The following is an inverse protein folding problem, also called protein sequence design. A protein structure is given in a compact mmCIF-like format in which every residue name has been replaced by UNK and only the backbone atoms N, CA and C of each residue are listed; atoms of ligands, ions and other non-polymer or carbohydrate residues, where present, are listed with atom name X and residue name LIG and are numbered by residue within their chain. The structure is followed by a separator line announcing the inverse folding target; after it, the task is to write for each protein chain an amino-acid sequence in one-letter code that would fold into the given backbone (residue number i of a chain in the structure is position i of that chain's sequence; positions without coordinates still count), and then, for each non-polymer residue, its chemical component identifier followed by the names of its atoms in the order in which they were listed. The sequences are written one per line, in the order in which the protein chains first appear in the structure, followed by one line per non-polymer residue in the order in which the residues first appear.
data_IF_315355375826
#
_entry.id   IF_315355375826
#
_cell.length_a   1.000
_cell.length_b   1.000
_cell.length_c   1.000
_cell.angle_alpha   90.00
_cell.angle_beta   90.00
_cell.angle_gamma   90.00
#
_symmetry.space_group_name_H-M   'P 1'
#
loop_
_entity.id
_entity.type
_entity.pdbx_description
1 polymer ?
#
# COMPACT_ATOMS: atom_id res chain seq x y z
N UNK A 1 23.35 -25.19 14.60
CA UNK A 1 22.63 -23.96 13.52
C UNK A 1 21.72 -23.25 14.41
N UNK A 2 22.73 -21.89 14.16
CA UNK A 2 22.41 -20.81 15.21
C UNK A 2 20.81 -20.05 14.79
N UNK A 3 20.01 -19.98 15.16
CA UNK A 3 18.52 -19.35 15.44
C UNK A 3 18.92 -17.35 15.55
N UNK A 4 20.26 -17.43 16.26
CA UNK A 4 20.64 -15.84 16.71
C UNK A 4 20.74 -15.46 15.07
N UNK A 5 21.71 -16.42 14.58
CA UNK A 5 22.44 -16.02 12.88
C UNK A 5 21.49 -15.45 11.91
N UNK A 6 20.12 -16.25 11.83
CA UNK A 6 19.25 -15.89 10.86
C UNK A 6 18.45 -14.64 11.34
N UNK A 7 18.91 -13.72 12.64
CA UNK A 7 18.32 -12.82 13.05
C UNK A 7 19.24 -11.72 12.23
N UNK A 8 20.28 -11.96 11.93
CA UNK A 8 21.03 -10.51 11.06
C UNK A 8 19.74 -9.05 10.63
N UNK A 9 20.41 -8.29 11.24
CA UNK A 9 19.54 -6.83 10.33
C UNK A 9 19.48 -6.71 9.34
N UNK A 10 20.28 -7.29 8.11
CA UNK A 10 20.02 -7.06 7.00
C UNK A 10 19.22 -8.23 5.80
N UNK A 11 18.82 -9.78 7.26
CA UNK A 11 17.69 -10.72 7.22
C UNK A 11 16.49 -9.82 7.81
N UNK A 12 16.32 -9.03 8.59
CA UNK A 12 15.19 -8.07 9.10
C UNK A 12 14.70 -7.62 7.96
N UNK A 13 15.45 -6.82 7.94
CA UNK A 13 15.32 -5.96 6.37
C UNK A 13 14.65 -6.09 5.43
N UNK A 14 15.27 -6.93 4.85
CA UNK A 14 15.21 -7.79 3.62
C UNK A 14 13.95 -8.66 3.85
N UNK A 15 13.56 -9.56 5.00
CA UNK A 15 12.28 -10.36 5.42
C UNK A 15 11.16 -9.17 5.13
N UNK A 16 11.46 -8.35 6.00
CA UNK A 16 10.09 -7.05 5.84
C UNK A 16 10.00 -6.51 4.54
N UNK A 17 10.61 -6.19 3.81
CA UNK A 17 10.27 -6.19 2.35
C UNK A 17 9.98 -7.36 1.51
N UNK A 18 10.29 -8.05 1.59
CA UNK A 18 9.39 -9.53 1.54
C UNK A 18 8.17 -9.65 2.18
N UNK A 19 7.94 -9.23 3.09
CA UNK A 19 6.49 -9.62 3.93
C UNK A 19 5.99 -8.39 3.24
N UNK A 20 6.61 -7.37 2.74
CA UNK A 20 5.43 -5.76 2.52
C UNK A 20 4.80 -6.69 1.12
N UNK A 21 5.78 -7.06 0.22
CA UNK A 21 5.55 -7.38 -1.42
C UNK A 21 4.76 -8.53 -0.97
N UNK A 22 4.62 -9.80 0.03
CA UNK A 22 3.60 -10.52 -0.02
C UNK A 22 2.65 -10.22 0.71
N UNK A 23 2.16 -9.31 1.35
CA UNK A 23 1.22 -8.42 2.01
C UNK A 23 0.35 -7.61 0.76
N UNK A 24 1.09 -7.11 0.07
CA UNK A 24 0.37 -6.43 -0.71
C UNK A 24 0.03 -7.14 -2.27
N UNK A 25 0.71 -8.48 -2.99
CA UNK A 25 0.22 -9.24 -3.61
C UNK A 25 -1.05 -10.01 -3.05
N UNK A 26 -0.78 -10.53 -1.66
CA UNK A 26 -1.77 -11.16 -1.21
C UNK A 26 -3.92 -10.02 -1.29
N UNK A 27 -3.28 -9.21 -0.69
CA UNK A 27 -4.69 -8.43 -0.81
C UNK A 27 -5.36 -7.93 -2.09
N UNK A 28 -3.67 -7.58 -3.26
CA UNK A 28 -4.67 -8.00 -4.45
C UNK A 28 -5.32 -9.42 -4.73
N UNK A 29 -4.79 -10.41 -4.77
CA UNK A 29 -5.21 -11.58 -4.91
C UNK A 29 -7.14 -11.66 -4.58
N UNK A 30 -6.85 -11.81 -3.00
CA UNK A 30 -7.51 -11.86 -2.31
C UNK A 30 -8.77 -11.01 -2.41
N UNK A 31 -8.88 -9.54 -3.34
CA UNK A 31 -9.82 -8.64 -3.63
C UNK A 31 -9.88 -8.90 -4.55
N UNK A 32 -9.33 -9.49 -5.70
CA UNK A 32 -10.20 -10.14 -7.13
C UNK A 32 -10.74 -11.29 -6.78
N UNK A 33 -10.43 -12.67 -6.05
CA UNK A 33 -10.82 -13.64 -5.57
C UNK A 33 -12.56 -13.44 -5.03
N UNK A 34 -12.00 -12.33 -4.42
CA UNK A 34 -13.71 -12.17 -3.56
C UNK A 34 -14.81 -11.25 -4.49
N UNK A 35 -14.39 -10.17 -5.16
CA UNK A 35 -15.22 -10.02 -6.15
C UNK A 35 -15.74 -11.40 -7.17
N UNK A 36 -14.83 -12.40 -7.37
CA UNK A 36 -15.19 -13.20 -8.71
C UNK A 36 -16.12 -14.06 -7.95
N UNK A 37 -15.79 -14.92 -6.36
CA UNK A 37 -17.03 -15.45 -5.62
C UNK A 37 -18.22 -14.97 -5.65
N UNK A 38 -18.62 -13.40 -4.98
CA UNK A 38 -19.86 -12.82 -5.03
C UNK A 38 -20.62 -13.12 -6.30
N UNK A 39 -19.66 -12.44 -7.42
CA UNK A 39 -20.14 -12.64 -9.06
C UNK A 39 -21.03 -14.21 -9.30
N UNK A 40 -20.08 -15.16 -9.08
CA UNK A 40 -20.28 -16.41 -9.16
C UNK A 40 -21.63 -16.96 -8.53
N UNK A 41 -21.29 -16.45 -7.01
CA UNK A 41 -22.97 -16.24 -6.12
C UNK A 41 -24.18 -15.49 -6.50
N UNK A 42 -23.87 -14.72 -7.10
CA UNK A 42 -25.31 -14.32 -7.11
C UNK A 42 -25.43 -14.33 -8.79
N UNK A 43 -24.76 -15.00 -9.74
CA UNK A 43 -25.21 -15.80 -10.80
C UNK A 43 -26.13 -16.64 -10.64
N UNK A 44 -25.34 -18.02 -9.63
CA UNK A 44 -26.43 -19.01 -8.77
C UNK A 44 -27.19 -18.30 -8.58
N UNK A 45 -27.35 -17.46 -7.83
CA UNK A 45 -28.93 -17.84 -6.62
C UNK A 45 -29.88 -17.25 -7.43
N UNK A 46 -29.36 -15.99 -8.77
CA UNK A 46 -30.36 -15.42 -9.37
C UNK A 46 -30.78 -16.26 -10.95
N UNK A 47 -30.11 -17.80 -11.06
CA UNK A 47 -30.23 -18.53 -12.37
C UNK A 47 -30.33 -18.08 -13.32
N UNK A 48 -29.66 -17.05 -13.32
CA UNK A 48 -29.54 -16.24 -14.85
C UNK A 48 -28.05 -15.46 -14.79
N UNK A 49 -27.43 -15.69 -15.95
CA UNK A 49 -26.10 -14.74 -16.39
C UNK A 49 -26.29 -13.44 -15.95
N UNK A 50 -25.51 -12.93 -15.25
CA UNK A 50 -25.22 -11.40 -14.64
C UNK A 50 -24.19 -10.86 -15.11
N UNK A 51 -24.11 -9.45 -15.93
CA UNK A 51 -22.81 -9.10 -16.29
C UNK A 51 -22.12 -8.38 -15.33
N UNK A 52 -21.21 -8.74 -14.85
CA UNK A 52 -20.25 -8.39 -13.72
C UNK A 52 -20.82 -6.53 -13.82
N UNK A 53 -20.42 -6.18 -14.79
CA UNK A 53 -21.25 -4.32 -14.68
C UNK A 53 -22.16 -3.63 -13.58
N UNK A 54 -23.50 -4.87 -13.40
CA UNK A 54 -24.33 -5.06 -13.15
C UNK A 54 -24.08 -5.57 -11.40
N UNK A 55 -23.01 -6.03 -10.90
CA UNK A 55 -22.54 -6.46 -10.09
C UNK A 55 -21.92 -5.37 -9.19
N UNK A 56 -20.99 -4.43 -9.90
CA UNK A 56 -20.09 -3.29 -9.65
C UNK A 56 -21.44 -2.17 -9.54
N UNK A 57 -22.08 -2.40 -10.38
CA UNK A 57 -23.08 -1.14 -9.74
C UNK A 57 -24.06 -1.53 -8.20
N UNK A 58 -24.16 -2.86 -7.80
CA UNK A 58 -25.09 -2.70 -7.19
C UNK A 58 -24.46 -2.93 -5.61
N UNK A 59 -23.03 -3.03 -5.92
CA UNK A 59 -21.60 -3.47 -4.99
C UNK A 59 -21.50 -2.26 -4.56
N UNK A 60 -21.13 -0.97 -4.77
CA UNK A 60 -20.77 0.23 -4.58
C UNK A 60 -21.45 1.25 -3.45
N UNK A 61 -20.76 0.77 -2.20
CA UNK A 61 -21.08 1.52 -1.69
C UNK A 61 -20.58 2.71 -1.39
N UNK A 62 -21.12 4.39 -0.94
CA UNK A 62 -20.08 5.13 -0.84
C UNK A 62 -19.94 5.33 -0.06
N UNK A 63 -18.62 5.55 0.40
CA UNK A 63 -17.98 5.76 1.73
C UNK A 63 -18.00 7.50 2.45
N UNK A 64 -17.94 8.06 1.33
CA UNK A 64 -18.34 10.06 1.44
C UNK A 64 -16.79 10.42 1.07
N UNK A 65 -16.88 11.35 0.41
CA UNK A 65 -15.77 11.91 -0.32
C UNK A 65 -14.43 12.31 0.45
N UNK A 66 -14.51 12.84 1.77
CA UNK A 66 -13.44 13.37 2.90
C UNK A 66 -12.99 11.96 2.72
N UNK A 67 -13.15 10.82 3.06
CA UNK A 67 -12.58 9.38 3.28
C UNK A 67 -11.79 9.14 2.11
N UNK A 68 -12.59 9.03 0.91
CA UNK A 68 -12.30 8.59 -0.07
C UNK A 68 -11.44 9.11 -0.54
N UNK A 69 -10.63 10.96 0.02
CA UNK A 69 -9.97 11.92 -0.81
C UNK A 69 -8.40 11.15 0.22
N UNK A 70 -8.93 10.85 1.36
CA UNK A 70 -7.89 10.11 2.64
C UNK A 70 -7.64 9.32 2.07
N UNK A 71 -8.06 8.20 1.61
CA UNK A 71 -7.68 6.66 1.73
C UNK A 71 -6.48 6.66 -0.20
N UNK A 72 -7.32 8.01 -0.74
CA UNK A 72 -6.50 8.01 -2.17
C UNK A 72 -5.43 8.79 -1.69
N UNK A 73 -5.30 9.33 -0.72
CA UNK A 73 -4.01 10.54 -0.48
C UNK A 73 -2.59 9.33 0.45
N UNK A 74 -3.54 8.54 1.08
CA UNK A 74 -2.72 7.23 1.75
C UNK A 74 -2.51 6.39 1.02
N UNK A 75 -2.69 5.76 0.10
CA UNK A 75 -2.18 5.13 -1.19
C UNK A 75 -0.90 5.82 -1.86
N UNK A 76 -1.26 6.84 -2.23
CA UNK A 76 -0.10 7.70 -2.63
C UNK A 76 1.54 7.68 -1.48
N UNK A 77 0.95 8.39 -0.47
CA UNK A 77 2.10 8.29 0.37
C UNK A 77 2.56 6.70 0.86
N UNK A 78 2.29 6.09 0.31
CA UNK A 78 2.58 4.58 0.55
C UNK A 78 3.47 4.46 -0.29
N UNK A 79 3.09 4.64 -1.73
CA UNK A 79 4.38 4.18 -2.79
C UNK A 79 5.01 5.15 -2.64
N UNK A 80 5.17 6.41 -2.67
CA UNK A 80 6.08 7.33 -2.12
C UNK A 80 7.14 6.83 -0.98
N UNK A 81 6.41 6.51 0.52
CA UNK A 81 7.15 5.85 1.37
C UNK A 81 8.07 4.52 1.36
N UNK A 82 7.34 3.62 0.29
CA UNK A 82 8.14 2.34 -0.78
C UNK A 82 9.50 3.09 -1.53
N UNK A 83 9.67 3.93 -2.66
CA UNK A 83 10.40 4.51 -3.24
C UNK A 83 11.49 5.25 -2.10
N UNK A 84 11.18 5.89 -1.11
CA UNK A 84 11.84 6.60 -0.03
C UNK A 84 12.72 5.66 0.39
N UNK A 85 11.74 4.39 1.02
CA UNK A 85 12.56 3.36 1.38
C UNK A 85 13.31 2.38 0.54
N UNK A 86 13.36 2.25 -0.40
CA UNK A 86 14.06 1.78 -1.42
C UNK A 86 15.24 2.33 -1.52
N UNK A 87 15.04 4.05 -2.25
CA UNK A 87 16.18 4.73 -2.69
C UNK A 87 17.18 5.03 -1.95
N UNK A 88 16.67 5.56 -0.72
CA UNK A 88 17.57 6.65 0.39
C UNK A 88 18.10 5.39 1.51
N UNK A 89 17.24 4.25 1.56
CA UNK A 89 17.65 3.45 3.26
C UNK A 89 18.66 2.53 2.65
N UNK A 90 20.10 2.71 3.12
CA UNK A 90 21.23 1.66 2.53
C UNK A 90 20.66 0.15 2.98
N UNK A 91 20.59 -0.48 2.00
CA UNK A 91 20.21 -1.96 2.20
C UNK A 91 20.92 -2.69 0.72
N UNK A 92 20.39 -3.57 1.48
CA UNK A 92 20.95 -5.08 0.33
C UNK A 92 20.51 -5.57 -0.80
N UNK A 93 19.51 -4.37 -1.16
CA UNK A 93 18.57 -5.03 -2.28
C UNK A 93 19.29 -4.35 -3.82
N UNK A 94 19.42 -5.42 -4.47
CA UNK A 94 20.22 -4.77 -5.37
C UNK A 94 19.40 -4.20 -6.36
N UNK A 95 20.03 -2.89 -7.05
CA UNK A 95 19.86 -1.51 -7.16
C UNK A 95 19.63 -0.54 -6.09
N UNK A 96 20.28 -0.58 -4.86
CA UNK A 96 19.67 0.37 -3.56
C UNK A 96 20.19 1.73 -4.30
N UNK A 97 20.16 2.71 -5.06
CA UNK A 97 20.56 3.64 -5.39
C UNK A 97 20.96 4.89 -4.61
N UNK A 98 21.61 4.65 -3.37
CA UNK A 98 22.54 6.35 -3.12
C UNK A 98 23.12 6.48 -3.95
N UNK A 99 23.30 7.00 -5.01
CA UNK A 99 23.94 7.56 -5.56
C UNK A 99 22.89 8.64 -6.44
N UNK A 100 21.32 8.49 -6.21
CA UNK A 100 20.47 8.94 -6.47
C UNK A 100 20.63 9.65 -4.93
N UNK A 101 21.01 9.45 -4.07
CA UNK A 101 20.60 10.24 -3.05
C UNK A 101 21.63 11.65 -2.77
N UNK A 102 22.35 11.78 -4.38
CA UNK A 102 22.93 13.12 -4.20
C UNK A 102 21.81 14.03 -4.67
N UNK A 103 21.10 13.62 -5.96
CA UNK A 103 19.56 14.19 -6.33
C UNK A 103 18.76 14.90 -4.91
N UNK A 104 18.72 13.72 -3.44
CA UNK A 104 18.00 14.09 -2.73
C UNK A 104 18.49 14.82 -1.55
N UNK A 105 19.99 14.89 -1.62
CA UNK A 105 20.80 15.69 -0.20
C UNK A 105 21.03 17.13 -0.85
N UNK A 106 20.63 17.77 -2.22
CA UNK A 106 19.89 18.97 -2.71
C UNK A 106 18.97 19.76 -2.01
N UNK A 107 19.03 20.87 -1.50
CA UNK A 107 18.01 21.68 -0.68
C UNK A 107 16.86 21.49 -0.81
N UNK A 108 16.38 21.00 -1.94
CA UNK A 108 14.83 20.67 -2.60
C UNK A 108 15.00 19.69 -3.52
N UNK A 109 15.85 18.60 -3.61
CA UNK A 109 16.23 17.12 -4.08
C UNK A 109 15.18 15.88 -3.34
N UNK A 110 14.98 16.29 -2.20
CA UNK A 110 13.95 15.62 -0.99
C UNK A 110 12.24 15.91 -1.53
N UNK A 111 11.97 17.41 -1.84
CA UNK A 111 10.21 17.42 -1.83
C UNK A 111 10.51 17.62 -3.65
N UNK A 112 11.07 17.69 -4.43
CA UNK A 112 11.12 17.25 -5.70
C UNK A 112 11.03 15.92 -6.18
N UNK A 113 11.87 14.80 -5.08
CA UNK A 113 11.66 13.54 -5.25
C UNK A 113 10.30 13.14 -4.90
N UNK A 114 9.66 13.54 -3.63
CA UNK A 114 8.48 13.23 -3.25
C UNK A 114 7.20 13.58 -4.22
N UNK A 115 7.67 14.71 -4.43
CA UNK A 115 6.40 15.34 -5.73
C UNK A 115 6.06 14.45 -7.01
N UNK A 116 7.83 14.24 -7.36
CA UNK A 116 7.72 13.30 -8.55
C UNK A 116 6.88 12.14 -8.46
N UNK A 117 7.65 11.49 -7.39
CA UNK A 117 6.83 10.07 -6.89
C UNK A 117 5.42 10.18 -6.32
N UNK A 118 5.28 10.95 -6.28
CA UNK A 118 3.60 11.14 -5.85
C UNK A 118 3.06 11.15 -7.16
N UNK A 119 3.14 11.78 -8.12
CA UNK A 119 2.69 12.24 -9.20
C UNK A 119 2.74 10.96 -10.47
N UNK A 120 3.84 10.40 -10.03
CA UNK A 120 3.55 9.11 -10.91
C UNK A 120 3.21 8.01 -10.47
N UNK A 121 2.61 8.08 -8.82
CA UNK A 121 1.79 7.15 -7.85
C UNK A 121 0.04 7.92 -8.35
N UNK A 122 -0.14 8.98 -8.22
CA UNK A 122 -1.71 9.84 -8.97
C UNK A 122 -1.45 9.00 -10.29
N UNK A 123 -0.17 9.99 -11.08
CA UNK A 123 -0.93 8.82 -12.74
C UNK A 123 -1.11 7.62 -12.88
N UNK A 124 -0.36 6.81 -12.39
CA UNK A 124 -0.74 5.27 -12.41
C UNK A 124 -2.13 4.80 -11.61
N UNK A 125 -2.54 5.47 -10.56
CA UNK A 125 -4.15 5.46 -10.02
C UNK A 125 -4.89 6.02 -11.01
N UNK A 126 -4.93 7.42 -11.54
CA UNK A 126 -5.77 7.74 -12.95
C UNK A 126 -5.50 7.16 -13.87
N UNK A 127 -4.90 6.38 -14.26
CA UNK A 127 -4.73 5.39 -15.21
C UNK A 127 -5.44 4.14 -15.33
N UNK A 128 -5.17 3.60 -13.88
CA UNK A 128 -6.04 2.34 -13.45
C UNK A 128 -7.22 2.69 -13.28
N UNK A 129 -7.85 4.16 -12.89
CA UNK A 129 -9.02 4.18 -13.11
C UNK A 129 -9.97 4.55 -14.04
N UNK A 130 -8.93 4.90 -15.25
CA UNK A 130 -9.98 4.61 -16.52
C UNK A 130 -9.71 3.25 -17.54
N UNK A 131 -9.24 2.12 -16.64
CA UNK A 131 -9.74 0.73 -17.19
C UNK A 131 -11.49 0.68 -17.76
N UNK A 132 -11.75 -0.04 -18.62
CA UNK A 132 -13.04 -0.57 -18.75
C UNK A 132 -13.40 -1.29 -17.87
N UNK A 133 -15.31 -0.92 -17.41
CA UNK A 133 -15.80 -1.76 -16.48
C UNK A 133 -15.53 -2.81 -16.04
N UNK A 134 -15.35 -3.90 -16.92
CA UNK A 134 -15.13 -5.45 -16.67
C UNK A 134 -13.40 -5.35 -16.14
N UNK A 135 -12.96 -4.39 -15.48
CA UNK A 135 -11.99 -4.60 -14.79
C UNK A 135 -11.69 -3.47 -13.40
N UNK A 136 -12.98 -3.48 -12.73
CA UNK A 136 -12.97 -2.43 -11.71
C UNK A 136 -12.28 -2.94 -10.69
N UNK A 137 -12.36 -3.58 -10.69
CA UNK A 137 -11.39 -4.57 -9.55
C UNK A 137 -9.94 -4.27 -9.63
N UNK A 138 -9.52 -3.44 -10.37
CA UNK A 138 -7.80 -2.72 -10.33
C UNK A 138 -8.06 -1.36 -9.96
N UNK A 139 -9.26 -0.49 -9.87
CA UNK A 139 -9.62 0.40 -9.98
C UNK A 139 -8.93 0.61 -7.92
N UNK A 140 -8.09 0.97 -8.00
CA UNK A 140 -7.39 1.79 -6.33
C UNK A 140 -8.29 2.28 -5.71
N UNK A 141 -8.94 3.44 -6.04
CA UNK A 141 -10.35 4.85 -5.84
C UNK A 141 -11.26 3.95 -5.02
N UNK A 142 -11.41 3.02 -6.17
CA UNK A 142 -12.93 2.05 -5.74
C UNK A 142 -12.92 0.86 -4.49
N UNK A 143 -11.44 0.71 -3.97
CA UNK A 143 -11.47 -0.75 -3.46
C UNK A 143 -12.09 -0.66 -2.39
N UNK A 144 -12.47 0.66 -1.94
CA UNK A 144 -12.89 0.80 -0.64
C UNK A 144 -14.64 0.98 -0.46
N UNK A 145 -15.28 0.92 -1.88
CA UNK A 145 -16.70 0.71 -2.18
C UNK A 145 -16.76 -0.08 -2.18
N UNK A 146 -16.40 -1.46 -2.23
CA UNK A 146 -16.68 -2.84 -2.18
C UNK A 146 -16.85 -3.64 -0.91
N UNK A 147 -15.94 -2.87 0.21
CA UNK A 147 -15.99 -2.95 1.60
C UNK A 147 -17.34 -2.35 2.63
N UNK A 148 -17.91 -2.69 3.55
CA UNK A 148 -18.34 -2.02 4.69
C UNK A 148 -17.15 -1.98 5.93
N UNK A 149 -16.68 -0.72 5.70
CA UNK A 149 -15.86 0.31 6.25
C UNK A 149 -16.18 0.57 7.78
N UNK A 150 -16.19 0.29 9.00
CA UNK A 150 -16.17 0.78 10.02
C UNK A 150 -16.05 2.32 10.14
N UNK A 151 -16.47 2.79 11.37
CA UNK A 151 -15.79 4.26 11.33
C UNK A 151 -14.50 4.42 12.20
N UNK A 152 -14.25 3.21 12.83
CA UNK A 152 -12.58 3.02 13.67
C UNK A 152 -11.97 2.62 12.69
N UNK A 153 -11.74 2.37 11.59
CA UNK A 153 -11.43 1.86 10.55
C UNK A 153 -10.89 2.82 9.38
N UNK A 154 -12.13 3.61 9.49
CA UNK A 154 -11.70 4.95 8.46
C UNK A 154 -10.68 5.66 9.13
N UNK A 155 -10.85 6.36 10.35
CA UNK A 155 -9.73 6.40 11.23
C UNK A 155 -8.83 6.46 11.57
N UNK A 156 -8.24 4.66 11.68
CA UNK A 156 -7.23 4.13 11.12
C UNK A 156 -6.46 4.38 9.45
N UNK A 157 -7.06 4.40 8.73
CA UNK A 157 -6.71 4.50 7.54
C UNK A 157 -6.35 5.96 6.98
N UNK A 158 -7.04 7.12 7.71
CA UNK A 158 -6.49 8.36 7.64
C UNK A 158 -5.44 8.28 8.75
N UNK A 159 -5.06 7.46 9.99
CA UNK A 159 -3.80 7.84 10.69
C UNK A 159 -2.83 7.41 9.81
N UNK A 160 -2.64 6.77 8.90
CA UNK A 160 -1.84 6.29 8.01
C UNK A 160 -0.76 7.31 6.92
N UNK A 161 -1.45 8.41 6.80
CA UNK A 161 -1.15 9.46 6.16
C UNK A 161 0.45 9.86 7.56
N UNK A 162 0.03 10.28 8.87
CA UNK A 162 0.76 10.39 9.75
C UNK A 162 2.10 9.51 9.90
N UNK A 163 1.72 8.29 9.69
CA UNK A 163 2.44 7.03 10.29
C UNK A 163 3.53 6.71 8.56
N UNK A 164 3.15 7.23 7.51
CA UNK A 164 3.72 7.37 6.19
C UNK A 164 4.43 8.59 6.17
N UNK A 165 3.89 9.39 6.54
CA UNK A 165 4.90 10.56 6.60
C UNK A 165 6.29 10.58 7.59
N UNK A 166 6.20 10.01 8.71
CA UNK A 166 7.38 9.31 9.21
C UNK A 166 7.88 8.90 9.04
N UNK A 167 7.74 7.22 7.96
CA UNK A 167 8.18 6.43 7.69
C UNK A 167 9.40 7.51 6.58
N UNK A 168 8.85 8.17 5.64
CA UNK A 168 9.22 8.96 4.68
C UNK A 168 10.96 10.13 5.26
N UNK A 169 10.38 10.77 6.29
CA UNK A 169 11.14 11.60 7.09
C UNK A 169 12.41 10.67 7.67
N UNK A 170 12.12 9.40 8.52
CA UNK A 170 12.77 8.17 8.60
C UNK A 170 14.21 7.83 7.36
N UNK A 171 13.56 7.31 6.61
CA UNK A 171 14.08 6.95 5.05
C UNK A 171 14.80 7.93 4.63
N UNK A 172 14.32 9.52 4.55
CA UNK A 172 15.32 10.71 4.30
C UNK A 172 16.37 10.79 5.27
N UNK A 173 15.59 10.82 6.62
CA UNK A 173 17.57 11.13 7.65
C UNK A 173 18.70 9.82 7.56
N UNK A 174 18.08 8.84 7.13
CA UNK A 174 18.87 7.63 6.77
C UNK A 174 19.99 8.16 6.09
N UNK A 175 19.42 8.15 4.47
CA UNK A 175 19.78 8.95 3.43
C UNK A 175 20.85 9.60 2.90
N UNK A 176 20.64 10.86 3.61
CA UNK A 176 20.88 12.23 3.69
C UNK A 176 21.62 12.73 5.02
N UNK A 177 21.63 11.85 6.25
CA UNK A 177 22.62 12.78 7.50
C UNK A 177 23.34 11.70 7.73
N UNK A 178 22.61 10.20 8.23
CA UNK A 178 23.21 9.23 8.58
C UNK A 178 23.69 7.93 8.18
N UNK A 179 23.82 7.63 6.80
CA UNK A 179 24.04 6.16 5.91
C UNK A 179 24.17 5.12 6.55
N UNK A 180 24.82 4.94 7.96
CA UNK A 180 24.86 3.77 8.39
C UNK A 180 25.35 3.59 10.18
N UNK A 181 24.22 4.28 10.68
CA UNK A 181 24.71 4.85 12.30
C UNK A 181 23.48 4.22 13.05
N UNK A 182 22.51 4.30 12.22
CA UNK A 182 20.76 4.54 13.08
C UNK A 182 19.83 3.41 12.68
N UNK A 183 20.57 1.86 13.28
CA UNK A 183 19.34 0.60 12.84
C UNK A 183 17.87 1.06 13.80
N UNK A 184 17.56 1.76 14.46
CA UNK A 184 16.36 2.01 14.97
C UNK A 184 15.45 2.92 14.43
N UNK A 185 16.36 3.61 13.53
CA UNK A 185 15.37 4.26 12.72
C UNK A 185 15.53 3.75 10.92
N UNK A 186 16.38 2.72 11.10
CA UNK A 186 15.82 1.50 10.29
C UNK A 186 14.72 0.96 10.30
N UNK A 187 14.82 0.09 10.93
CA UNK A 187 13.93 -0.40 11.52
C UNK A 187 12.68 0.37 11.46
N UNK A 188 12.32 1.63 12.14
CA UNK A 188 11.34 1.83 12.63
C UNK A 188 10.64 2.82 11.70
N UNK A 189 11.42 2.86 9.92
CA UNK A 189 11.06 3.53 8.79
C UNK A 189 10.31 2.16 8.30
N UNK A 190 10.77 1.14 8.15
CA UNK A 190 9.98 -0.46 7.64
C UNK A 190 9.02 -0.61 8.67
N UNK A 191 8.96 -0.76 9.85
CA UNK A 191 7.61 -1.04 10.75
C UNK A 191 6.76 -0.17 10.58
N UNK A 192 7.10 1.03 10.28
CA UNK A 192 5.26 1.96 10.08
C UNK A 192 4.84 1.87 8.38
N UNK A 193 5.82 2.13 7.42
CA UNK A 193 5.83 1.24 6.25
C UNK A 193 4.39 -0.08 6.40
N UNK A 194 4.91 -1.16 6.88
CA UNK A 194 4.23 -2.82 7.18
C UNK A 194 3.21 -2.35 7.40
N UNK A 195 3.02 -1.94 8.60
CA UNK A 195 1.77 -1.29 9.61
C UNK A 195 1.07 -0.65 8.76
N UNK A 196 1.33 0.45 8.53
CA UNK A 196 0.42 1.44 7.18
C UNK A 196 0.07 0.67 5.95
N UNK A 197 0.64 -0.21 5.37
CA UNK A 197 0.04 -0.92 4.13
C UNK A 197 -0.76 -2.00 5.04
N UNK A 198 -0.58 -2.69 6.53
CA UNK A 198 -1.69 -3.65 6.94
C UNK A 198 -2.70 -3.16 7.48
N UNK A 199 -2.96 -1.81 7.30
CA UNK A 199 -4.20 -1.01 7.36
C UNK A 199 -4.53 -0.55 6.48
N UNK A 200 -3.89 -0.04 5.43
CA UNK A 200 -5.08 0.06 4.49
C UNK A 200 -5.48 -1.19 3.71
N UNK A 201 -5.03 -2.52 3.39
CA UNK A 201 -5.67 -3.65 3.01
C UNK A 201 -6.30 -4.49 4.16
N UNK A 202 -6.58 -3.97 5.43
CA UNK A 202 -7.34 -4.41 6.16
C UNK A 202 -8.95 -4.38 6.11
N UNK A 203 -9.57 -4.33 5.37
CA UNK A 203 -10.94 -4.49 5.21
C UNK A 203 -10.71 -5.89 3.87
N UNK A 204 -9.75 -5.64 2.69
CA UNK A 204 -10.07 -6.91 2.29
C UNK A 204 -9.65 -8.55 3.03
N UNK A 205 -8.68 -8.30 3.91
CA UNK A 205 -8.22 -9.33 4.93
C UNK A 205 -9.88 -9.74 5.58
N UNK A 206 -10.15 -8.77 6.17
CA UNK A 206 -11.39 -9.07 6.92
C UNK A 206 -12.32 -9.31 6.45
N UNK A 207 -13.21 -8.87 5.46
CA UNK A 207 -14.07 -9.48 4.58
C UNK A 207 -13.91 -10.64 4.26
N UNK A 208 -12.21 -11.23 3.31
CA UNK A 208 -12.68 -12.53 3.07
C UNK A 208 -12.43 -13.72 4.66
N UNK A 209 -11.99 -12.93 5.99
CA UNK A 209 -12.06 -14.30 6.88
C UNK A 209 -13.36 -14.17 7.12
N UNK A 210 -14.42 -12.89 7.12
CA UNK A 210 -15.87 -13.57 6.89
C UNK A 210 -16.01 -14.46 6.33
N UNK A 211 -16.35 -13.96 4.83
CA UNK A 211 -16.69 -15.02 3.89
C UNK A 211 -16.38 -16.30 4.15
N UNK A 212 -15.61 -17.10 4.89
CA UNK A 212 -14.94 -17.97 4.92
C UNK A 212 -15.45 -18.77 6.60
N UNK A 213 -16.21 -17.94 6.96
CA UNK A 213 -17.19 -18.48 8.51
C UNK A 213 -18.89 -18.97 8.09
#
# INVERSE_FOLDING_TARGET
MDLYAAFNEANLFAAGTILLVILLALAVLLHVKNIYSVHRLMTLLQKKTVDRSHLYAEMTVSQGSNFTALAFASWIMLFVAIAYLYLLVPTYLPYSYMQIASLASNQLGFAIMGIAMGLLAAAIILFLDKLPEDRRELRLTEIYSFYNISKTAKKLIALTLIALAASIVLSAYLGTIYPEEANAAKLGSLLLLLLSAGILVLPIYKETLEAMR
#
